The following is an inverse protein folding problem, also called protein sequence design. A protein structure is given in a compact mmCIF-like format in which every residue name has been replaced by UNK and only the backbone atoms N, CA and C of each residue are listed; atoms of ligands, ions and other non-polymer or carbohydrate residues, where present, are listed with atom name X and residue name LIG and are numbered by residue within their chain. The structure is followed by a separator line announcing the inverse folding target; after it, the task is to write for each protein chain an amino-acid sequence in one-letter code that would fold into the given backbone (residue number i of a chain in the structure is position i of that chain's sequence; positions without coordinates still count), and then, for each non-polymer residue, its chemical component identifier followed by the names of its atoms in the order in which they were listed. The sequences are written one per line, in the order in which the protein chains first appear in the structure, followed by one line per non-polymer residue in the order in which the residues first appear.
data_IF_726509481889
#
_entry.id   IF_726509481889
#
_cell.length_a   1.000
_cell.length_b   1.000
_cell.length_c   1.000
_cell.angle_alpha   90.00
_cell.angle_beta   90.00
_cell.angle_gamma   90.00
#
_symmetry.space_group_name_H-M   'P 1'
#
loop_
_entity.id
_entity.type
_entity.pdbx_description
1 polymer ?
#
# COMPACT_ATOMS: atom_id res chain seq x y z
N UNK A 1 26.50 12.14 7.12
CA UNK A 1 26.18 12.59 5.98
C UNK A 1 25.38 11.27 5.34
N UNK A 2 24.42 11.28 4.46
CA UNK A 2 24.10 9.81 4.26
C UNK A 2 24.88 9.22 2.91
N UNK A 3 24.03 7.80 3.17
CA UNK A 3 24.79 6.88 2.00
C UNK A 3 24.58 7.50 0.92
N UNK A 4 25.03 7.36 -0.63
CA UNK A 4 24.71 7.12 -2.03
C UNK A 4 24.06 6.41 -2.52
N UNK A 5 24.96 5.70 -3.28
CA UNK A 5 24.49 4.51 -3.80
C UNK A 5 24.82 3.33 -3.20
N UNK A 6 23.85 2.31 -3.41
CA UNK A 6 24.23 1.05 -2.37
C UNK A 6 23.04 0.15 -3.32
N UNK A 7 23.87 -1.31 -3.62
CA UNK A 7 23.99 -2.50 -4.11
C UNK A 7 24.19 -3.35 -3.46
N UNK A 8 22.79 -4.34 -2.62
CA UNK A 8 22.44 -5.50 -1.90
C UNK A 8 22.06 -6.22 -2.91
N UNK A 9 23.22 -7.55 -3.37
CA UNK A 9 22.92 -8.77 -4.00
C UNK A 9 23.22 -9.48 -3.45
N UNK A 10 22.10 -10.73 -3.08
CA UNK A 10 22.44 -12.11 -2.73
C UNK A 10 22.81 -12.44 -1.55
N UNK A 11 22.07 -11.55 -0.60
CA UNK A 11 22.79 -11.78 0.27
C UNK A 11 21.55 -12.15 1.54
N UNK A 12 22.13 -12.39 3.05
CA UNK A 12 20.85 -12.95 3.58
C UNK A 12 21.62 -11.85 4.46
N UNK A 13 20.49 -11.68 5.59
CA UNK A 13 20.35 -10.83 6.39
C UNK A 13 19.50 -10.79 7.46
N UNK A 14 19.99 -11.97 8.72
CA UNK A 14 19.19 -11.94 9.35
C UNK A 14 19.42 -11.98 11.11
N UNK A 15 18.32 -12.61 11.90
CA UNK A 15 18.75 -12.48 13.48
C UNK A 15 19.44 -10.66 13.87
N UNK A 16 19.07 -9.97 13.45
CA UNK A 16 19.55 -8.90 13.88
C UNK A 16 18.61 -8.36 14.97
N UNK A 17 19.60 -8.15 16.23
CA UNK A 17 19.03 -6.63 17.23
C UNK A 17 18.14 -5.82 16.80
N UNK A 18 17.95 -5.33 15.59
CA UNK A 18 17.13 -3.92 15.11
C UNK A 18 17.21 -4.47 13.88
N UNK A 19 17.37 -3.52 13.17
CA UNK A 19 16.89 -3.69 11.43
C UNK A 19 17.80 -4.26 10.85
N UNK A 20 17.38 -5.27 9.95
CA UNK A 20 18.16 -5.92 9.45
C UNK A 20 19.03 -4.88 7.98
N UNK A 21 18.51 -4.21 7.54
CA UNK A 21 18.69 -2.93 6.58
C UNK A 21 18.55 -1.29 7.40
N UNK A 22 19.31 -0.66 7.70
CA UNK A 22 18.85 0.61 8.45
C UNK A 22 19.55 1.88 7.29
N UNK A 23 18.99 2.20 6.39
CA UNK A 23 19.56 3.57 5.34
C UNK A 23 19.27 4.79 5.75
N UNK A 24 20.38 5.44 6.33
CA UNK A 24 19.65 7.24 6.04
C UNK A 24 20.44 7.53 4.70
N UNK A 25 19.50 7.79 3.80
CA UNK A 25 20.17 8.38 2.64
C UNK A 25 19.87 10.06 2.61
N UNK A 26 20.53 10.33 1.61
CA UNK A 26 21.02 12.30 1.21
C UNK A 26 20.99 12.09 -0.29
N UNK A 27 20.55 11.37 -1.26
CA UNK A 27 20.15 10.72 -2.37
C UNK A 27 21.04 9.32 -2.80
N UNK A 28 20.83 9.56 -4.06
CA UNK A 28 21.48 8.15 -4.93
C UNK A 28 20.54 6.89 -5.37
N UNK A 29 21.03 5.72 -5.74
CA UNK A 29 20.15 4.78 -6.05
C UNK A 29 20.45 3.44 -4.96
N UNK A 30 19.37 2.65 -4.16
CA UNK A 30 19.44 1.91 -3.44
C UNK A 30 19.03 0.50 -4.32
N UNK A 31 19.49 0.03 -4.54
CA UNK A 31 18.98 -1.45 -4.99
C UNK A 31 19.33 -2.66 -4.15
N UNK A 32 18.45 -3.45 -3.75
CA UNK A 32 18.08 -4.71 -2.93
C UNK A 32 17.77 -5.52 -4.53
N UNK A 33 18.68 -6.96 -4.42
CA UNK A 33 17.77 -7.71 -5.30
C UNK A 33 18.94 -9.09 -4.63
N UNK A 34 17.81 -10.40 -5.04
CA UNK A 34 18.02 -11.51 -4.43
C UNK A 34 18.41 -11.82 -3.25
N UNK A 35 17.51 -11.01 -2.19
CA UNK A 35 18.40 -10.54 -1.06
C UNK A 35 17.12 -11.07 -0.12
N UNK A 36 17.84 -11.94 1.33
CA UNK A 36 16.57 -12.72 2.12
C UNK A 36 16.84 -11.56 3.98
N UNK A 37 16.02 -10.60 3.91
CA UNK A 37 16.00 -10.07 5.20
C UNK A 37 14.23 -10.72 6.44
N UNK A 38 15.67 -11.32 7.23
CA UNK A 38 14.69 -12.69 7.61
C UNK A 38 15.42 -12.30 9.46
N UNK A 39 13.58 -12.26 10.31
CA UNK A 39 14.29 -12.49 11.91
C UNK A 39 14.68 -11.73 12.33
N UNK A 40 14.77 -10.59 11.82
CA UNK A 40 15.18 -9.20 12.29
C UNK A 40 13.89 -9.04 14.02
N UNK A 41 14.71 -8.53 14.75
CA UNK A 41 14.07 -8.24 15.81
C UNK A 41 12.90 -6.67 15.64
N UNK A 42 13.69 -6.01 14.75
CA UNK A 42 12.75 -4.98 14.37
C UNK A 42 12.14 -5.08 12.67
N UNK A 43 12.59 -4.16 11.54
CA UNK A 43 12.28 -4.32 10.46
C UNK A 43 13.16 -5.40 9.25
N UNK A 44 12.90 -5.46 8.40
CA UNK A 44 13.87 -6.05 7.17
C UNK A 44 14.55 -5.15 6.75
N UNK A 45 14.08 -4.30 6.18
CA UNK A 45 14.74 -2.90 5.64
C UNK A 45 14.13 -1.35 6.22
N UNK A 46 14.26 -0.55 6.86
CA UNK A 46 14.02 0.66 6.58
C UNK A 46 14.91 2.05 6.24
N UNK A 47 14.17 2.61 4.94
CA UNK A 47 15.16 4.22 4.76
C UNK A 47 14.32 5.84 5.43
N UNK A 48 15.58 5.94 5.82
CA UNK A 48 15.38 7.37 6.31
C UNK A 48 15.84 8.43 5.41
N UNK A 49 15.39 9.32 5.31
CA UNK A 49 15.93 10.63 4.79
C UNK A 49 16.78 11.72 5.65
N UNK A 50 17.66 11.95 5.27
CA UNK A 50 18.37 12.39 5.92
C UNK A 50 18.17 14.29 5.19
N UNK A 51 17.56 14.85 6.02
CA UNK A 51 17.39 16.08 5.70
C UNK A 51 18.24 17.01 5.49
N UNK A 52 19.02 16.65 6.88
CA UNK A 52 20.22 18.00 7.33
C UNK A 52 21.44 17.96 6.22
N UNK A 53 21.64 17.04 5.27
CA UNK A 53 22.87 17.14 4.35
C UNK A 53 22.66 17.62 3.29
N UNK A 54 24.11 19.06 3.36
CA UNK A 54 24.13 20.23 2.76
C UNK A 54 24.54 19.24 1.34
N UNK A 55 24.61 18.02 0.84
CA UNK A 55 24.74 17.79 -0.53
C UNK A 55 23.37 17.23 -1.16
N UNK A 56 23.05 17.69 -2.46
CA UNK A 56 22.22 17.61 -3.27
C UNK A 56 22.00 16.57 -3.59
N UNK A 57 21.10 15.68 -3.94
CA UNK A 57 21.32 14.32 -4.61
C UNK A 57 20.78 14.60 -6.43
N UNK A 58 21.51 13.67 -7.24
CA UNK A 58 21.32 14.11 -8.71
C UNK A 58 20.27 12.69 -9.27
N UNK A 59 20.18 11.74 -8.15
CA UNK A 59 18.97 10.70 -8.64
C UNK A 59 18.48 10.21 -6.98
N UNK A 60 17.33 9.71 -7.35
CA UNK A 60 16.59 9.46 -5.86
C UNK A 60 15.87 7.88 -6.25
N UNK A 61 16.30 6.70 -6.24
CA UNK A 61 15.88 5.47 -6.80
C UNK A 61 15.97 4.24 -5.18
N UNK A 62 14.34 4.21 -4.71
CA UNK A 62 14.27 2.79 -3.74
C UNK A 62 13.81 1.49 -4.62
N UNK A 63 15.00 0.12 -4.78
CA UNK A 63 14.61 -0.37 -5.56
C UNK A 63 14.80 -1.78 -5.15
N UNK A 64 13.54 -2.42 -4.79
CA UNK A 64 13.26 -3.98 -4.52
C UNK A 64 12.94 -4.46 -5.73
N UNK A 65 13.92 -5.78 -6.33
CA UNK A 65 13.93 -6.79 -7.46
C UNK A 65 13.85 -7.92 -6.79
N UNK A 66 12.59 -8.63 -6.80
CA UNK A 66 12.90 -9.87 -6.70
C UNK A 66 12.37 -11.33 -7.86
N UNK A 67 11.95 -12.06 -7.66
CA UNK A 67 11.91 -13.16 -8.93
C UNK A 67 10.72 -12.66 -9.74
N UNK A 68 10.53 -12.60 -10.41
CA UNK A 68 9.43 -12.95 -11.74
C UNK A 68 8.93 -14.84 -11.31
N UNK A 69 7.19 -14.44 -11.10
CA UNK A 69 6.87 -15.94 -11.28
C UNK A 69 6.83 -17.02 -12.78
N UNK A 70 7.24 -16.37 -13.93
CA UNK A 70 7.35 -17.30 -14.67
C UNK A 70 8.80 -17.35 -14.93
N UNK A 71 10.20 -16.78 -13.94
CA UNK A 71 11.54 -16.77 -14.64
C UNK A 71 12.12 -17.58 -13.27
N UNK A 72 12.85 -18.85 -13.28
CA UNK A 72 13.44 -19.38 -12.00
C UNK A 72 14.78 -18.90 -11.89
N UNK A 73 15.35 -18.00 -12.31
CA UNK A 73 16.99 -17.50 -13.03
C UNK A 73 16.55 -16.73 -12.27
N UNK A 74 16.04 -15.88 -11.90
CA UNK A 74 16.44 -14.67 -11.05
C UNK A 74 16.23 -15.36 -9.53
N UNK A 75 17.45 -14.84 -8.33
CA UNK A 75 17.08 -15.09 -7.38
C UNK A 75 15.46 -14.40 -6.39
N UNK A 76 15.15 -15.22 -5.56
CA UNK A 76 13.98 -14.58 -4.76
C UNK A 76 14.28 -13.44 -3.81
N UNK A 77 14.12 -12.29 -3.48
CA UNK A 77 14.02 -10.97 -3.17
C UNK A 77 12.67 -11.31 -1.49
N UNK A 78 13.42 -11.67 -0.26
CA UNK A 78 12.07 -12.47 0.90
C UNK A 78 12.87 -11.00 1.59
N UNK A 79 11.19 -10.77 2.29
CA UNK A 79 11.06 -9.86 3.73
C UNK A 79 10.28 -10.91 4.23
N UNK A 80 11.04 -11.41 5.33
CA UNK A 80 10.38 -12.42 6.38
C UNK A 80 10.35 -12.34 7.73
N UNK A 81 9.25 -12.81 8.55
CA UNK A 81 9.34 -13.38 9.74
C UNK A 81 9.96 -12.20 10.66
N UNK A 82 10.01 -10.99 9.85
CA UNK A 82 10.53 -9.50 11.05
C UNK A 82 9.40 -9.22 12.14
N UNK A 83 10.16 -8.90 13.22
CA UNK A 83 9.00 -9.01 14.23
C UNK A 83 8.19 -7.46 14.46
N UNK A 84 9.46 -6.33 13.95
CA UNK A 84 8.51 -4.81 14.22
C UNK A 84 7.67 -4.59 12.47
N UNK A 85 8.09 -5.06 11.94
CA UNK A 85 7.04 -4.84 10.30
C UNK A 85 8.41 -5.29 9.10
N UNK A 86 7.66 -5.29 7.45
CA UNK A 86 8.65 -5.51 6.87
C UNK A 86 9.83 -4.29 6.18
N UNK A 87 9.46 -3.83 5.15
CA UNK A 87 9.99 -2.77 4.46
C UNK A 87 9.36 -1.11 4.86
N UNK A 88 9.94 -0.32 5.30
CA UNK A 88 9.52 1.13 5.82
C UNK A 88 10.53 2.17 4.73
N UNK A 89 9.66 2.81 4.11
CA UNK A 89 10.21 3.89 2.65
C UNK A 89 10.18 5.19 3.87
N UNK A 90 10.53 6.16 4.12
CA UNK A 90 10.71 7.19 4.63
C UNK A 90 9.87 8.18 3.97
N UNK A 91 9.81 9.63 4.65
CA UNK A 91 9.17 10.59 3.77
C UNK A 91 10.19 11.15 2.82
N UNK A 92 10.35 11.67 1.90
CA UNK A 92 11.22 12.24 1.08
C UNK A 92 10.81 13.15 0.22
N UNK A 93 11.38 14.37 0.55
CA UNK A 93 11.11 15.75 -0.37
C UNK A 93 11.94 16.10 -1.18
N UNK A 94 12.15 16.49 -2.78
CA UNK A 94 12.68 16.81 -4.03
C UNK A 94 12.03 17.84 -4.44
N UNK A 95 12.97 19.42 -4.44
CA UNK A 95 12.51 20.33 -4.85
C UNK A 95 11.58 19.98 -6.84
N UNK A 96 10.22 20.53 -7.05
CA UNK A 96 10.09 19.88 -8.09
C UNK A 96 11.04 20.90 -9.09
N UNK A 97 11.56 22.25 -9.17
CA UNK A 97 12.74 22.71 -9.93
C UNK A 97 13.65 22.21 -9.72
N UNK A 98 14.19 21.00 -9.41
CA UNK A 98 15.16 20.27 -9.36
C UNK A 98 15.17 19.54 -10.99
N UNK A 99 13.97 19.22 -11.74
CA UNK A 99 13.86 17.90 -12.79
C UNK A 99 14.03 16.60 -12.06
N UNK A 100 14.39 16.21 -11.43
CA UNK A 100 14.67 14.61 -11.09
C UNK A 100 13.32 14.08 -10.63
N UNK A 101 12.75 12.94 -10.57
CA UNK A 101 11.91 12.00 -10.74
C UNK A 101 11.98 11.34 -9.84
N UNK A 102 11.66 11.28 -8.18
CA UNK A 102 12.33 10.32 -7.25
C UNK A 102 11.56 9.02 -7.55
N UNK A 103 11.74 7.75 -7.15
CA UNK A 103 11.20 6.40 -7.38
C UNK A 103 11.23 5.52 -6.35
N UNK A 104 10.15 4.70 -5.83
CA UNK A 104 9.80 3.72 -5.19
C UNK A 104 9.45 2.18 -6.00
N UNK A 105 10.49 1.89 -6.38
CA UNK A 105 9.94 0.39 -7.17
C UNK A 105 9.83 -0.80 -6.35
N UNK A 106 8.98 -1.80 -5.95
CA UNK A 106 9.38 -2.76 -5.12
C UNK A 106 8.50 -3.89 -5.62
N UNK A 107 9.30 -4.95 -6.54
CA UNK A 107 8.59 -5.12 -7.64
C UNK A 107 8.98 -7.14 -7.39
N UNK A 108 8.23 -8.04 -7.41
CA UNK A 108 8.17 -9.07 -6.96
C UNK A 108 8.91 -10.03 -6.04
N UNK A 109 8.85 -9.33 -4.98
CA UNK A 109 8.72 -9.16 -3.66
C UNK A 109 8.35 -10.19 -2.47
N UNK A 110 8.79 -11.18 -2.08
CA UNK A 110 8.19 -12.00 -1.18
C UNK A 110 7.86 -11.34 -0.02
N UNK A 111 7.05 -11.15 0.89
CA UNK A 111 6.32 -10.30 2.03
C UNK A 111 5.80 -11.38 2.84
N UNK A 112 6.75 -12.02 3.98
CA UNK A 112 6.64 -13.21 4.62
C UNK A 112 6.17 -13.19 6.01
N UNK A 113 4.97 -13.35 6.83
CA UNK A 113 4.73 -13.49 8.50
C UNK A 113 5.49 -12.40 9.16
N UNK A 114 5.76 -11.38 8.37
CA UNK A 114 6.09 -10.16 9.09
C UNK A 114 5.13 -9.63 10.14
N UNK A 115 5.43 -9.11 11.60
CA UNK A 115 4.89 -8.65 12.75
C UNK A 115 4.68 -7.54 13.12
N UNK A 116 3.44 -7.10 13.68
CA UNK A 116 3.02 -5.83 14.45
C UNK A 116 2.83 -4.46 13.21
N UNK A 117 3.77 -3.82 12.77
CA UNK A 117 4.08 -2.94 11.60
C UNK A 117 3.50 -3.42 10.52
N UNK A 118 3.18 -2.91 9.60
CA UNK A 118 2.99 -3.06 7.77
C UNK A 118 4.21 -4.02 7.18
N UNK A 119 3.72 -5.11 6.59
CA UNK A 119 4.75 -5.69 5.51
C UNK A 119 5.66 -4.72 4.58
N UNK A 120 4.92 -3.76 3.87
CA UNK A 120 5.39 -2.37 3.87
C UNK A 120 4.51 -1.46 3.50
N UNK A 121 5.88 -0.63 4.15
CA UNK A 121 4.87 0.75 4.26
C UNK A 121 5.90 2.16 3.72
N UNK A 122 4.73 3.02 2.87
CA UNK A 122 5.55 4.25 2.05
C UNK A 122 5.07 5.24 2.38
N UNK A 123 5.92 6.17 2.84
CA UNK A 123 5.63 7.37 2.76
C UNK A 123 6.03 8.43 2.45
N UNK A 124 4.77 9.28 2.26
CA UNK A 124 4.94 10.64 1.04
C UNK A 124 5.37 11.61 1.24
N UNK A 125 6.01 12.41 0.01
CA UNK A 125 6.16 13.60 0.43
C UNK A 125 4.81 14.55 0.51
N UNK A 126 5.19 15.18 1.87
CA UNK A 126 4.05 16.42 2.12
C UNK A 126 4.59 17.57 2.18
N UNK A 127 5.49 17.98 1.52
CA UNK A 127 5.54 19.49 1.17
C UNK A 127 4.91 20.11 -0.08
N UNK A 128 4.94 21.59 -0.16
CA UNK A 128 4.33 22.01 -1.53
C UNK A 128 5.39 22.73 -2.05
N UNK A 129 5.64 22.60 -3.42
CA UNK A 129 6.39 22.75 -4.75
C UNK A 129 7.57 21.07 -4.99
N UNK A 130 7.35 20.43 -4.31
CA UNK A 130 8.39 19.27 -4.22
C UNK A 130 7.45 18.54 -5.34
N UNK A 131 8.88 17.41 -5.89
CA UNK A 131 8.15 16.81 -6.95
C UNK A 131 7.20 15.48 -7.05
N UNK A 132 6.58 14.62 -8.03
CA UNK A 132 6.16 13.48 -7.42
C UNK A 132 6.98 12.87 -7.27
N UNK A 133 6.44 12.02 -6.45
CA UNK A 133 7.26 10.22 -6.38
C UNK A 133 6.28 9.24 -6.98
N UNK A 134 7.53 8.55 -7.65
CA UNK A 134 6.83 7.58 -8.72
C UNK A 134 6.55 5.82 -7.67
N UNK A 135 5.84 5.48 -7.50
CA UNK A 135 5.92 4.00 -6.44
C UNK A 135 5.19 3.29 -7.40
N UNK A 136 6.12 2.10 -7.83
CA UNK A 136 5.32 1.10 -8.37
C UNK A 136 5.61 -0.15 -7.58
N UNK A 137 4.18 -0.46 -7.32
CA UNK A 137 4.35 -2.07 -6.25
C UNK A 137 3.92 -2.99 -7.20
N UNK A 138 4.72 -3.49 -7.29
CA UNK A 138 4.14 -4.91 -8.65
C UNK A 138 4.53 -5.95 -8.64
N UNK A 139 3.97 -6.96 -8.66
CA UNK A 139 3.49 -8.75 -8.66
C UNK A 139 4.21 -9.60 -7.34
N UNK A 140 4.08 -8.63 -6.25
CA UNK A 140 4.51 -9.14 -5.22
C UNK A 140 3.55 -9.74 -4.09
N UNK A 141 4.25 -10.76 -3.53
CA UNK A 141 3.29 -11.80 -2.53
C UNK A 141 3.53 -11.07 -1.70
N UNK A 142 2.87 -10.18 -0.66
CA UNK A 142 2.26 -10.55 0.70
C UNK A 142 1.79 -11.34 1.24
N UNK A 143 1.71 -12.02 2.30
CA UNK A 143 1.07 -12.94 2.91
C UNK A 143 1.58 -13.35 4.23
N UNK A 144 0.35 -13.67 5.47
CA UNK A 144 0.50 -14.15 6.40
C UNK A 144 0.97 -13.02 7.17
N UNK A 145 1.21 -12.08 7.08
CA UNK A 145 1.36 -10.44 8.02
C UNK A 145 0.76 -10.59 9.08
N UNK A 146 0.96 -10.42 10.16
CA UNK A 146 0.16 -10.24 11.09
C UNK A 146 -0.53 -8.54 11.50
N UNK A 147 0.61 -7.67 11.23
CA UNK A 147 0.16 -5.95 10.60
C UNK A 147 -0.69 -6.16 9.13
N UNK A 148 -0.50 -4.40 8.82
CA UNK A 148 -1.31 -4.49 7.51
C UNK A 148 -0.43 -5.10 6.38
N UNK A 149 -0.99 -5.26 5.32
CA UNK A 149 -0.20 -5.65 4.11
C UNK A 149 0.33 -4.94 3.31
N UNK A 150 -0.01 -3.50 2.91
CA UNK A 150 0.82 -2.90 2.49
C UNK A 150 -0.13 -1.43 2.68
N UNK A 151 0.48 -0.49 3.65
CA UNK A 151 0.30 0.83 3.80
C UNK A 151 1.11 2.41 2.93
N UNK A 152 0.52 2.91 2.78
CA UNK A 152 0.75 4.34 2.32
C UNK A 152 -0.84 5.83 2.49
N UNK A 153 -0.04 6.09 3.99
CA UNK A 153 -1.06 6.93 4.64
C UNK A 153 0.23 8.28 5.20
N UNK A 154 -0.19 9.28 4.72
CA UNK A 154 -0.77 9.72 3.76
C UNK A 154 -0.09 9.15 1.66
N UNK A 155 -0.84 9.92 1.22
CA UNK A 155 -0.82 9.21 -0.35
C UNK A 155 -0.93 10.76 -1.00
N UNK A 156 -0.18 11.79 -0.83
CA UNK A 156 0.36 13.06 -1.64
C UNK A 156 1.56 13.03 -1.95
N UNK A 157 1.74 13.84 -3.21
CA UNK A 157 2.67 14.05 -4.33
C UNK A 157 3.27 12.75 -4.65
N UNK A 158 2.51 11.92 -5.13
CA UNK A 158 2.46 10.31 -5.80
C UNK A 158 1.61 10.67 -6.74
N UNK A 159 2.74 9.36 -7.69
CA UNK A 159 2.18 8.82 -8.68
C UNK A 159 2.46 7.25 -8.47
N UNK A 160 1.08 6.40 -7.92
CA UNK A 160 1.41 5.07 -7.44
C UNK A 160 0.80 4.19 -8.34
N UNK A 161 1.37 3.23 -8.55
CA UNK A 161 0.85 2.03 -9.43
C UNK A 161 1.10 0.68 -8.44
N UNK A 162 0.37 0.06 -8.03
CA UNK A 162 -0.14 -1.15 -7.02
C UNK A 162 -0.92 -2.22 -8.47
N UNK A 163 -0.30 -2.95 -8.64
CA UNK A 163 -0.47 -4.15 -9.52
C UNK A 163 -0.26 -5.34 -10.01
N UNK A 164 -0.65 -6.26 -9.85
CA UNK A 164 -0.92 -7.84 -9.97
C UNK A 164 -0.15 -8.42 -8.75
N UNK A 165 0.14 -8.00 -7.71
CA UNK A 165 0.16 -8.27 -6.35
C UNK A 165 -1.22 -9.15 -5.65
N UNK A 166 -0.44 -10.27 -4.90
CA UNK A 166 -1.11 -11.64 -4.28
C UNK A 166 -0.91 -10.43 -2.36
N UNK A 167 -2.33 -10.56 -1.97
CA UNK A 167 -2.51 -10.31 -0.81
C UNK A 167 -2.96 -11.47 -0.02
N UNK A 168 -2.59 -12.26 0.61
CA UNK A 168 -2.81 -13.98 1.11
C UNK A 168 -3.22 -14.11 2.71
N UNK A 169 -3.78 -14.43 3.08
CA UNK A 169 -3.69 -14.50 4.32
C UNK A 169 -3.90 -13.73 5.81
N UNK A 170 -3.49 -12.88 5.35
CA UNK A 170 -3.04 -11.70 6.36
C UNK A 170 -4.05 -11.49 7.30
N UNK A 171 -3.22 -11.27 8.59
CA UNK A 171 -4.32 -10.80 9.41
C UNK A 171 -4.73 -9.75 10.53
N UNK A 172 -4.34 -8.79 9.36
CA UNK A 172 -5.07 -7.57 9.35
C UNK A 172 -5.57 -6.86 8.00
N UNK A 173 -5.87 -5.73 7.97
CA UNK A 173 -5.85 -4.87 6.90
C UNK A 173 -4.70 -5.02 5.68
N UNK A 174 -5.47 -5.72 4.55
CA UNK A 174 -4.06 -6.27 2.93
C UNK A 174 -3.93 -4.70 2.55
N UNK A 175 -4.57 -3.80 2.33
CA UNK A 175 -4.08 -2.68 1.82
C UNK A 175 -5.37 -1.64 2.34
N UNK A 176 -3.94 -0.42 3.16
CA UNK A 176 -4.33 0.94 3.49
C UNK A 176 -3.86 1.84 2.81
N UNK A 177 -5.11 2.95 1.90
CA UNK A 177 -4.17 3.77 1.61
C UNK A 177 -5.25 5.51 1.88
N UNK A 178 -5.04 5.85 2.86
CA UNK A 178 -6.07 6.58 3.29
C UNK A 178 -5.11 8.27 3.72
N UNK A 179 -6.24 9.44 3.23
CA UNK A 179 -5.42 10.78 3.44
C UNK A 179 -6.79 11.17 4.68
N UNK A 180 -7.64 10.88 4.79
CA UNK A 180 -8.83 11.59 5.71
C UNK A 180 -7.77 12.39 7.19
N UNK A 181 -7.57 11.69 7.52
CA UNK A 181 -6.50 11.85 8.85
C UNK A 181 -5.78 12.85 8.43
N UNK A 182 -5.80 13.83 6.97
CA UNK A 182 -4.35 14.61 6.68
C UNK A 182 -5.61 15.79 5.71
N UNK A 183 -6.49 16.60 6.41
CA UNK A 183 -7.30 17.52 5.44
C UNK A 183 -6.18 18.65 4.87
N UNK A 184 -5.40 19.06 5.07
CA UNK A 184 -4.70 19.95 5.31
C UNK A 184 -3.35 20.03 3.48
N UNK A 185 -3.66 18.70 3.79
CA UNK A 185 -2.87 18.11 2.04
C UNK A 185 -3.61 18.12 1.16
N UNK A 186 -4.90 18.84 1.18
CA UNK A 186 -6.14 18.29 0.05
C UNK A 186 -5.15 19.50 -1.61
N UNK A 187 -4.29 20.38 -1.02
CA UNK A 187 -4.19 20.89 -2.48
C UNK A 187 -2.68 20.54 -2.62
N UNK A 188 -2.09 19.02 -2.77
CA UNK A 188 -1.61 18.16 -2.78
C UNK A 188 -1.82 16.74 -3.79
N UNK A 189 -1.04 17.07 -4.82
CA UNK A 189 -1.25 16.21 -6.13
C UNK A 189 -1.23 14.48 -5.73
N UNK A 190 -2.16 13.77 -6.28
CA UNK A 190 -2.44 12.15 -6.08
C UNK A 190 -2.80 11.48 -6.99
N UNK A 191 -1.94 10.74 -8.03
CA UNK A 191 -3.01 9.62 -8.60
C UNK A 191 -2.57 8.41 -8.42
N UNK A 192 -3.54 7.64 -7.86
CA UNK A 192 -3.16 6.12 -7.31
C UNK A 192 -3.88 5.02 -8.28
N UNK A 193 -3.67 4.22 -9.10
CA UNK A 193 -4.02 3.65 -9.49
C UNK A 193 -3.52 1.46 -9.09
N UNK A 194 -4.99 1.20 -8.67
CA UNK A 194 -5.03 -0.21 -7.95
C UNK A 194 -5.22 -1.58 -9.14
N UNK A 195 -4.60 -2.22 -9.79
CA UNK A 195 -5.27 -3.00 -10.91
C UNK A 195 -4.70 -4.60 -10.79
N UNK A 196 -5.53 -5.32 -11.29
CA UNK A 196 -5.08 -6.82 -11.68
C UNK A 196 -4.66 -7.38 -10.03
N UNK A 197 -5.16 -6.83 -8.80
CA UNK A 197 -4.35 -7.41 -7.26
C UNK A 197 -5.83 -8.54 -6.95
N UNK A 198 -4.80 -9.83 -6.62
CA UNK A 198 -5.71 -10.65 -5.65
C UNK A 198 -6.01 -10.43 -3.95
N UNK A 199 -6.82 -10.28 -3.38
CA UNK A 199 -7.15 -10.14 -2.02
C UNK A 199 -7.72 -11.49 -1.45
N UNK A 200 -6.88 -12.50 -1.48
CA UNK A 200 -7.93 -13.72 -1.33
C UNK A 200 -7.70 -13.90 0.63
N UNK A 201 -8.48 -14.34 1.13
CA UNK A 201 -8.28 -15.12 2.69
C UNK A 201 -7.61 -14.09 4.19
N UNK A 202 -7.57 -12.83 3.40
CA UNK A 202 -7.46 -11.89 4.89
C UNK A 202 -8.59 -12.35 6.02
N UNK A 203 -7.98 -11.61 6.50
CA UNK A 203 -8.82 -11.64 8.14
C UNK A 203 -8.53 -9.90 8.67
N UNK A 204 -9.64 -9.05 9.01
CA UNK A 204 -9.22 -7.67 9.45
C UNK A 204 -10.62 -7.32 9.59
N UNK A 205 -10.43 -6.08 9.93
CA UNK A 205 -11.88 -5.07 10.42
C UNK A 205 -12.50 -4.76 9.11
N UNK A 206 -11.20 -4.55 8.41
CA UNK A 206 -11.96 -3.71 6.72
C UNK A 206 -10.60 -4.73 5.94
N UNK A 207 -10.68 -5.10 4.87
CA UNK A 207 -9.28 -5.54 4.30
C UNK A 207 -8.74 -4.54 3.22
N UNK A 208 -9.88 -4.29 2.58
CA UNK A 208 -8.79 -2.74 1.59
C UNK A 208 -9.90 -1.20 2.50
N UNK A 209 -8.89 -0.53 2.51
CA UNK A 209 -9.12 1.00 3.52
C UNK A 209 -9.07 1.67 2.45
N UNK A 210 -9.67 2.39 1.36
CA UNK A 210 -8.94 3.37 0.42
C UNK A 210 -9.47 4.49 0.61
N UNK A 211 -9.04 5.66 0.40
CA UNK A 211 -9.41 7.18 -0.04
C UNK A 211 -8.46 8.29 0.21
N UNK A 212 -8.27 9.21 -0.84
CA UNK A 212 -7.82 10.13 -0.54
C UNK A 212 -8.24 11.51 0.31
N UNK A 213 -8.14 12.68 0.09
CA UNK A 213 -8.74 14.35 0.42
C UNK A 213 -10.15 14.15 -0.30
N UNK A 214 -11.65 14.11 0.23
CA UNK A 214 -12.76 14.84 0.12
C UNK A 214 -12.44 15.81 -0.60
N UNK A 215 -13.07 16.12 -2.45
CA UNK A 215 -12.77 17.25 -2.72
C UNK A 215 -11.71 17.85 -3.00
N UNK A 216 -10.97 17.35 -3.13
CA UNK A 216 -9.19 17.69 -3.48
C UNK A 216 -9.32 17.54 -5.03
N UNK A 217 -9.40 18.36 -5.79
CA UNK A 217 -9.35 18.82 -7.28
C UNK A 217 -7.87 18.14 -8.10
N UNK A 218 -6.87 18.04 -7.29
CA UNK A 218 -5.79 17.00 -7.90
C UNK A 218 -5.50 15.84 -7.36
N UNK A 219 -6.41 15.23 -6.77
CA UNK A 219 -6.04 13.76 -6.07
C UNK A 219 -7.19 12.81 -6.81
N UNK A 220 -6.85 11.69 -6.95
CA UNK A 220 -7.36 10.69 -7.93
C UNK A 220 -7.03 8.94 -7.76
N UNK A 221 -8.05 8.04 -6.85
CA UNK A 221 -7.48 6.80 -6.65
C UNK A 221 -8.40 5.64 -7.55
N UNK A 222 -8.01 5.39 -8.45
CA UNK A 222 -8.95 4.30 -9.20
C UNK A 222 -8.33 3.08 -9.16
N UNK A 223 -9.66 2.07 -8.66
CA UNK A 223 -9.55 0.65 -8.44
C UNK A 223 -10.19 0.17 -9.35
N UNK A 224 -9.41 -0.34 -10.59
CA UNK A 224 -9.82 -1.10 -11.36
C UNK A 224 -9.11 -2.13 -12.36
N UNK A 225 -9.70 -2.58 -13.35
CA UNK A 225 -9.09 -4.02 -13.99
C UNK A 225 -8.92 -4.65 -13.28
N UNK A 226 -9.59 -5.50 -12.96
CA UNK A 226 -9.80 -7.14 -12.52
C UNK A 226 -8.81 -6.93 -10.99
N UNK A 227 -9.00 -6.24 -9.77
CA UNK A 227 -8.97 -6.94 -8.70
C UNK A 227 -9.76 -7.45 -8.56
N UNK A 228 -9.65 -8.78 -8.03
CA UNK A 228 -10.68 -9.71 -7.41
C UNK A 228 -10.49 -9.80 -5.48
N UNK A 229 -11.47 -9.17 -5.08
CA UNK A 229 -11.64 -9.57 -3.49
C UNK A 229 -12.25 -10.55 -3.41
N UNK A 230 -12.14 -11.03 -2.35
CA UNK A 230 -12.69 -13.00 -2.32
C UNK A 230 -12.25 -13.60 -1.42
N UNK A 231 -13.40 -14.43 -0.79
CA UNK A 231 -13.06 -15.19 0.45
C UNK A 231 -12.68 -14.87 1.62
N UNK A 232 -12.55 -13.37 1.97
CA UNK A 232 -12.13 -12.66 3.16
C UNK A 232 -12.82 -12.47 4.28
N UNK A 233 -12.24 -12.17 5.52
CA UNK A 233 -13.39 -12.98 6.77
C UNK A 233 -13.04 -11.26 7.33
N UNK A 234 -14.44 -10.47 7.27
CA UNK A 234 -14.78 -9.19 8.17
C UNK A 234 -14.50 -9.54 9.06
N UNK A 235 -13.86 -9.05 10.45
CA UNK A 235 -14.34 -8.74 12.03
C UNK A 235 -15.00 -7.65 12.30
N UNK A 236 -16.25 -8.22 12.87
CA UNK A 236 -16.91 -7.22 13.58
C UNK A 236 -17.40 -7.29 14.65
N UNK A 237 -16.49 -6.93 15.68
CA UNK A 237 -16.40 -7.19 17.22
C UNK A 237 -17.67 -6.38 17.53
N UNK A 238 -18.82 -6.24 17.05
CA UNK A 238 -19.48 -5.04 17.35
C UNK A 238 -21.12 -4.91 16.77
N UNK A 239 -21.74 -6.03 16.60
CA UNK A 239 -22.00 -6.68 15.39
C UNK A 239 -23.82 -5.95 15.52
N UNK A 240 -24.36 -5.71 16.31
CA UNK A 240 -25.44 -4.73 16.80
C UNK A 240 -24.90 -2.93 16.44
N UNK A 241 -23.62 -2.35 16.46
CA UNK A 241 -23.50 -1.24 16.36
C UNK A 241 -23.37 -1.36 14.31
N UNK A 242 -23.77 -0.39 14.11
CA UNK A 242 -23.60 -0.09 12.34
C UNK A 242 -23.11 1.29 12.09
N UNK A 243 -21.57 1.21 12.50
CA UNK A 243 -20.77 2.45 12.38
C UNK A 243 -20.92 3.06 11.23
N UNK A 244 -21.08 4.38 11.06
CA UNK A 244 -21.16 5.05 10.11
C UNK A 244 -19.71 5.53 9.76
N UNK A 245 -19.13 5.63 10.33
CA UNK A 245 -17.77 6.58 10.48
C UNK A 245 -16.73 5.39 10.39
N UNK A 246 -16.90 4.26 11.41
CA UNK A 246 -15.97 3.01 10.54
C UNK A 246 -16.31 1.55 10.29
N UNK A 247 -17.22 2.09 8.95
CA UNK A 247 -17.92 0.71 8.64
C UNK A 247 -16.77 -0.37 8.24
N UNK A 248 -17.57 -1.57 9.02
CA UNK A 248 -17.02 -3.30 8.72
C UNK A 248 -17.02 -4.12 7.33
N UNK A 249 -16.23 -3.34 6.52
CA UNK A 249 -16.54 -4.49 5.03
C UNK A 249 -15.64 -4.61 4.25
N UNK A 250 -15.52 -6.04 3.47
CA UNK A 250 -14.29 -6.03 2.99
C UNK A 250 -13.29 -4.92 2.33
N UNK A 251 -14.28 -4.09 1.57
CA UNK A 251 -13.32 -2.84 1.23
C UNK A 251 -14.02 -1.43 1.50
N UNK A 252 -13.31 -0.70 2.00
CA UNK A 252 -14.28 0.73 2.75
C UNK A 252 -13.48 1.86 1.69
N UNK A 253 -14.23 3.15 1.74
CA UNK A 253 -14.04 3.80 0.62
C UNK A 253 -14.29 5.38 1.38
N UNK A 254 -13.36 5.86 1.69
CA UNK A 254 -13.55 7.57 2.20
C UNK A 254 -13.52 8.67 1.80
N UNK A 255 -13.58 8.69 0.16
CA UNK A 255 -13.48 9.65 -0.40
C UNK A 255 -14.30 9.40 -1.65
N UNK A 256 -14.94 10.35 -2.39
CA UNK A 256 -15.61 10.52 -3.38
C UNK A 256 -15.05 10.57 -4.71
N UNK A 257 -13.53 11.00 -4.54
CA UNK A 257 -12.77 10.99 -5.79
C UNK A 257 -12.15 9.36 -5.85
N UNK A 258 -12.56 8.60 -5.41
CA UNK A 258 -12.29 7.55 -5.77
C UNK A 258 -13.65 6.69 -6.60
N UNK A 259 -12.46 5.98 -7.86
CA UNK A 259 -13.40 5.35 -8.83
C UNK A 259 -13.28 3.41 -8.62
N UNK A 260 -14.31 2.93 -8.34
CA UNK A 260 -14.12 1.56 -8.29
C UNK A 260 -15.20 1.00 -9.75
N UNK A 261 -14.45 0.07 -10.78
CA UNK A 261 -14.90 -0.19 -11.86
C UNK A 261 -14.35 -1.35 -12.16
N UNK A 262 -14.76 -2.79 -12.62
CA UNK A 262 -14.40 -3.98 -13.19
C UNK A 262 -13.65 -4.54 -12.62
N UNK A 263 -13.88 -4.39 -11.26
CA UNK A 263 -13.86 -5.97 -10.33
C UNK A 263 -14.42 -6.81 -9.82
N UNK A 264 -14.10 -7.72 -8.94
CA UNK A 264 -15.10 -9.08 -8.69
C UNK A 264 -14.66 -8.94 -7.50
N UNK A 265 -15.82 -9.26 -6.65
CA UNK A 265 -16.33 -9.05 -5.20
C UNK A 265 -17.09 -10.46 -5.28
N UNK A 266 -16.38 -10.80 -4.08
CA UNK A 266 -17.23 -12.30 -3.21
C UNK A 266 -16.76 -12.66 -1.91
N UNK A 267 -16.91 -12.59 -1.03
CA UNK A 267 -16.62 -12.48 0.64
C UNK A 267 -18.07 -12.72 1.71
N UNK A 268 -18.40 -14.04 1.17
CA UNK A 268 -19.36 -14.87 1.88
C UNK A 268 -19.20 -14.61 3.53
N UNK A 269 -18.01 -14.09 4.12
CA UNK A 269 -17.51 -14.16 5.55
C UNK A 269 -17.40 -12.43 5.48
N UNK A 270 -17.95 -11.61 5.02
CA UNK A 270 -18.49 -10.22 4.87
C UNK A 270 -19.88 -10.35 4.79
N UNK A 271 -20.41 -9.05 6.33
CA UNK A 271 -21.62 -8.42 6.02
C UNK A 271 -21.89 -7.61 5.00
N UNK A 272 -20.62 -6.78 5.14
CA UNK A 272 -20.24 -5.73 3.84
C UNK A 272 -19.65 -6.26 2.77
N UNK A 273 -20.10 -6.13 1.48
CA UNK A 273 -18.82 -5.82 0.69
C UNK A 273 -17.92 -4.28 0.60
N UNK A 274 -18.76 -3.62 0.30
CA UNK A 274 -18.47 -2.08 0.10
C UNK A 274 -18.93 -1.59 1.59
N UNK A 275 -18.35 -0.35 2.35
CA UNK A 275 -19.20 0.45 3.10
C UNK A 275 -18.28 1.63 2.82
N UNK A 276 -19.06 2.88 3.08
CA UNK A 276 -18.97 4.74 2.59
C UNK A 276 -18.53 4.99 4.04
N UNK A 277 -17.23 5.51 4.22
CA UNK A 277 -16.73 6.78 4.71
C UNK A 277 -16.95 8.17 4.50
N UNK A 278 -17.71 8.73 3.71
CA UNK A 278 -17.85 10.14 3.37
C UNK A 278 -18.27 10.84 4.18
N UNK A 279 -17.40 12.37 4.30
CA UNK A 279 -18.05 13.80 4.92
C UNK A 279 -19.03 13.72 5.41
N UNK A 280 -19.64 13.89 3.99
CA UNK A 280 -21.11 14.40 3.37
C UNK A 280 -22.42 13.33 2.55
N UNK A 281 -23.30 12.94 3.41
CA UNK A 281 -24.36 11.98 2.91
C UNK A 281 -24.76 12.00 1.17
N UNK A 282 -24.36 13.27 0.04
CA UNK A 282 -25.34 14.02 -1.14
C UNK A 282 -23.87 13.29 -1.84
N UNK A 283 -22.72 13.46 -1.14
CA UNK A 283 -21.72 12.40 -2.27
C UNK A 283 -22.02 11.18 -2.90
N UNK A 284 -21.55 10.87 -4.15
CA UNK A 284 -21.23 9.58 -4.61
C UNK A 284 -20.20 9.15 -4.52
N UNK A 285 -19.54 7.82 -5.06
CA UNK A 285 -18.50 7.04 -5.39
C UNK A 285 -18.87 5.92 -6.98
N UNK A 286 -18.60 6.49 -7.68
CA UNK A 286 -18.50 5.72 -9.10
C UNK A 286 -18.20 3.91 -9.09
N UNK A 287 -19.50 3.50 -8.87
CA UNK A 287 -18.82 2.18 -8.31
C UNK A 287 -19.82 1.32 -9.46
N UNK A 288 -20.32 1.91 -10.36
CA UNK A 288 -21.08 0.87 -11.73
C UNK A 288 -20.73 -0.29 -11.93
N UNK A 289 -19.30 -0.49 -12.46
CA UNK A 289 -19.20 -1.83 -13.89
C UNK A 289 -18.20 -2.57 -12.69
N UNK A 290 -18.88 -2.92 -11.32
CA UNK A 290 -18.34 -4.28 -10.58
C UNK A 290 -18.83 -5.53 -10.80
N UNK A 291 -18.31 -6.95 -10.38
CA UNK A 291 -19.14 -8.24 -10.36
C UNK A 291 -19.30 -8.29 -9.27
N UNK A 292 -20.66 -8.19 -8.66
CA UNK A 292 -20.62 -8.77 -7.28
C UNK A 292 -21.42 -10.22 -7.38
N UNK A 293 -21.12 -10.98 -7.92
CA UNK A 293 -21.51 -12.24 -7.84
C UNK A 293 -23.06 -12.79 -8.54
N UNK A 294 -23.69 -11.60 -8.67
CA UNK A 294 -25.07 -11.59 -9.26
C UNK A 294 -25.15 -10.24 -10.24
N UNK A 295 -26.09 -10.43 -11.31
CA UNK A 295 -26.75 -9.26 -11.46
C UNK A 295 -27.97 -8.79 -11.04
N UNK A 296 -28.30 -9.32 -10.57
CA UNK A 296 -29.69 -8.80 -9.83
C UNK A 296 -29.40 -7.78 -8.26
N UNK A 297 -30.26 -6.66 -8.55
CA UNK A 297 -29.43 -5.45 -7.46
C UNK A 297 -30.34 -6.30 -5.80
N UNK A 298 -31.03 -7.48 -6.24
CA UNK A 298 -32.06 -7.74 -5.05
C UNK A 298 -30.98 -8.64 -4.51
N UNK A 299 -29.78 -8.99 -5.06
CA UNK A 299 -29.22 -10.55 -3.90
C UNK A 299 -28.09 -9.73 -3.78
N UNK A 300 -27.83 -8.71 -4.17
CA UNK A 300 -26.32 -7.88 -3.48
C UNK A 300 -26.22 -6.57 -2.99
N UNK A 301 -27.30 -6.31 -3.10
CA UNK A 301 -27.83 -4.49 -2.66
C UNK A 301 -27.56 -4.15 -1.06
N UNK A 302 -27.83 -5.30 -0.54
CA UNK A 302 -27.64 -5.64 0.85
C UNK A 302 -26.07 -5.61 1.10
N UNK A 303 -25.43 -6.34 0.69
CA UNK A 303 -24.23 -6.17 0.87
C UNK A 303 -23.26 -4.76 0.51
N UNK A 304 -23.86 -3.67 0.49
CA UNK A 304 -23.67 -2.22 0.11
C UNK A 304 -23.92 -1.53 1.04
N UNK A 305 -22.88 -0.95 2.23
CA UNK A 305 -23.34 0.21 2.98
C UNK A 305 -22.98 1.30 2.68
N UNK A 306 -23.70 1.85 3.12
CA UNK A 306 -24.33 3.84 3.16
C UNK A 306 -24.48 4.38 4.44
#
# INVERSE_FOLDING_TARGET
DGAADIWLNDTRIQDNWGDGVNISYAGGAITINGTRLERNRWRGAAFHFNDSSPFLALHQEIVFKGRPSNNIFYLPTIVADNKWGGVLVGNFCLPAYRNIEPKVLINWVEFLGNSYHPALEIHSCQGYGFARTVVDVTGNRIEGNGGMGFRMAPSVNVLAFINSNQFLNNNDTALFIKNAAYPQLWPLRANVTISKNAFKFNRGKYIISIGLNEDAPAQQLIFNQQNEVRENVVINPFPEFRPRSTPYAAMVVSSSNVIIRRNCFKNPHATYEIGTELNEHAKRIDARENNWGSPMPSQFMSKIFD
#
